data_IF_904248651979
#
_entry.id   IF_904248651979
#
_cell.length_a   1.000
_cell.length_b   1.000
_cell.length_c   1.000
_cell.angle_alpha   90.00
_cell.angle_beta   90.00
_cell.angle_gamma   90.00
#
_symmetry.space_group_name_H-M   'P 1'
#
loop_
_entity.id
_entity.type
_entity.pdbx_description
1 polymer ?
#
# COMPACT_ATOMS: atom_id res chain seq x y z
N UNK A 1 -0.95 -31.81 -17.89
CA UNK A 1 -1.83 -30.46 -17.48
C UNK A 1 -0.94 -30.58 -16.05
N UNK A 2 0.20 -30.23 -15.36
CA UNK A 2 0.50 -30.14 -14.13
C UNK A 2 0.36 -28.64 -13.86
N UNK A 3 -0.71 -28.60 -13.11
CA UNK A 3 -1.00 -26.91 -12.59
C UNK A 3 0.02 -26.65 -11.36
N UNK A 4 1.13 -26.64 -11.60
CA UNK A 4 2.45 -25.51 -10.74
C UNK A 4 1.76 -24.28 -10.68
N UNK A 5 0.84 -23.58 -10.10
CA UNK A 5 0.41 -22.30 -9.91
C UNK A 5 1.21 -22.33 -8.23
N UNK A 6 2.20 -21.72 -8.89
CA UNK A 6 3.60 -21.90 -7.31
C UNK A 6 2.67 -20.35 -6.68
N UNK A 7 2.33 -21.07 -5.68
CA UNK A 7 1.84 -19.89 -4.25
C UNK A 7 3.02 -19.07 -4.55
N UNK A 8 3.18 -17.69 -5.01
CA UNK A 8 4.26 -16.88 -5.24
C UNK A 8 3.69 -16.37 -3.36
N UNK A 9 4.84 -16.66 -2.70
CA UNK A 9 5.10 -16.16 -1.38
C UNK A 9 4.72 -14.10 -1.40
N UNK A 10 3.46 -14.34 -0.45
CA UNK A 10 2.71 -12.91 -0.55
C UNK A 10 4.17 -11.89 -0.02
N UNK A 11 5.14 -11.70 0.66
CA UNK A 11 6.16 -11.09 1.77
C UNK A 11 7.21 -10.93 0.25
N UNK A 12 7.43 -11.77 -0.70
CA UNK A 12 8.08 -11.39 -1.85
C UNK A 12 8.86 -9.92 -2.01
N UNK A 13 9.93 -9.69 -1.55
CA UNK A 13 10.27 -8.01 -1.50
C UNK A 13 10.51 -7.65 -3.34
N UNK A 14 11.12 -8.74 -4.10
CA UNK A 14 11.16 -8.16 -5.30
C UNK A 14 9.89 -7.95 -6.24
N UNK A 15 8.73 -9.07 -6.16
CA UNK A 15 7.75 -8.53 -6.34
C UNK A 15 7.00 -7.01 -5.80
N UNK A 16 7.08 -6.97 -4.90
CA UNK A 16 7.00 -5.64 -4.57
C UNK A 16 7.48 -4.45 -4.59
N UNK A 17 8.84 -4.35 -5.08
CA UNK A 17 9.82 -3.99 -5.88
C UNK A 17 9.82 -3.79 -7.25
N UNK A 18 9.07 -4.38 -7.79
CA UNK A 18 9.13 -4.23 -9.42
C UNK A 18 7.66 -3.36 -9.23
N UNK A 19 6.42 -4.01 -8.69
CA UNK A 19 5.28 -2.99 -8.59
C UNK A 19 5.20 -2.31 -8.08
N UNK A 20 6.28 -1.39 -7.57
CA UNK A 20 6.03 0.27 -7.50
C UNK A 20 6.90 0.85 -8.30
N UNK A 21 8.16 -0.25 -8.57
CA UNK A 21 8.67 0.67 -9.39
C UNK A 21 8.35 0.69 -11.03
N UNK A 22 7.10 -0.15 -11.36
CA UNK A 22 6.27 0.01 -12.39
C UNK A 22 5.68 1.33 -12.69
N UNK A 23 5.26 1.59 -11.46
CA UNK A 23 4.24 2.98 -11.47
C UNK A 23 4.81 4.04 -10.57
N UNK A 24 5.67 4.71 -11.02
CA UNK A 24 6.26 5.56 -9.97
C UNK A 24 5.45 6.81 -10.02
N UNK A 25 4.33 7.32 -11.17
CA UNK A 25 3.74 8.24 -11.27
C UNK A 25 2.72 8.43 -10.11
N UNK A 26 1.89 6.77 -10.06
CA UNK A 26 1.26 6.42 -8.64
C UNK A 26 1.43 6.79 -7.37
N UNK A 27 2.65 7.34 -7.05
CA UNK A 27 3.18 7.86 -5.89
C UNK A 27 3.96 8.96 -5.47
N UNK A 28 3.34 9.67 -7.23
CA UNK A 28 4.10 11.20 -7.69
C UNK A 28 3.41 11.90 -6.43
N UNK A 29 4.24 12.93 -5.60
CA UNK A 29 3.58 13.93 -4.29
C UNK A 29 3.11 13.37 -3.30
N UNK A 30 3.71 12.06 -3.13
CA UNK A 30 4.04 11.43 -2.18
C UNK A 30 5.46 12.55 -1.16
N UNK A 31 5.45 13.04 0.10
CA UNK A 31 6.63 13.79 0.10
C UNK A 31 7.32 12.24 0.97
N UNK A 32 8.91 12.82 1.04
CA UNK A 32 9.92 12.07 1.27
C UNK A 32 9.76 11.96 3.10
N UNK A 33 9.79 10.43 3.49
CA UNK A 33 9.30 9.68 4.71
C UNK A 33 7.98 9.63 4.75
N UNK A 34 7.22 9.97 3.50
CA UNK A 34 6.04 9.01 3.83
C UNK A 34 6.11 7.58 3.61
N UNK A 35 5.16 6.93 4.14
CA UNK A 35 5.18 5.60 4.92
C UNK A 35 3.73 4.79 4.30
N UNK A 36 3.77 3.96 3.74
CA UNK A 36 2.20 3.27 3.04
C UNK A 36 2.92 1.79 3.66
N UNK A 37 1.82 1.17 4.54
CA UNK A 37 1.55 -0.10 5.09
C UNK A 37 1.07 -1.25 4.68
N UNK A 38 1.57 -2.50 3.95
CA UNK A 38 0.50 -3.29 3.82
C UNK A 38 0.40 -4.17 4.36
N UNK A 39 -0.20 -4.98 5.03
CA UNK A 39 -0.69 -6.25 5.68
C UNK A 39 -1.78 -7.01 4.35
N UNK A 40 -1.58 -8.42 4.77
CA UNK A 40 -1.62 -9.25 3.99
C UNK A 40 -2.28 -10.33 4.86
N UNK A 41 -3.96 -10.68 4.33
CA UNK A 41 -4.70 -11.97 4.93
C UNK A 41 -4.67 -11.53 6.62
N UNK A 42 -4.33 -12.65 7.40
CA UNK A 42 -4.50 -11.93 9.23
C UNK A 42 -2.94 -12.27 9.38
N UNK A 43 -2.56 -12.70 8.70
CA UNK A 43 -0.34 -12.26 8.79
C UNK A 43 -0.33 -11.28 9.87
N UNK A 44 0.07 -11.41 11.33
CA UNK A 44 0.79 -10.08 12.49
C UNK A 44 1.95 -9.86 12.08
N UNK A 45 2.41 -11.14 11.63
CA UNK A 45 3.80 -11.24 12.15
C UNK A 45 5.23 -10.19 11.03
N UNK A 46 3.90 -9.94 9.92
CA UNK A 46 4.76 -9.24 8.38
C UNK A 46 4.00 -8.01 8.45
N UNK A 47 4.58 -7.09 8.03
CA UNK A 47 4.46 -5.81 6.89
C UNK A 47 5.38 -5.59 6.36
N UNK A 48 4.54 -5.20 4.79
CA UNK A 48 5.52 -4.60 4.25
C UNK A 48 5.12 -2.77 4.01
N UNK A 49 6.42 -2.21 4.28
CA UNK A 49 6.52 -0.87 4.39
C UNK A 49 7.50 -0.17 3.23
N UNK A 50 6.59 0.61 2.50
CA UNK A 50 6.65 1.22 1.18
C UNK A 50 7.32 3.28 1.72
N UNK A 51 8.37 3.17 1.71
CA UNK A 51 8.70 4.51 2.08
C UNK A 51 9.38 5.26 1.02
N UNK A 52 8.69 7.01 1.06
CA UNK A 52 8.92 7.66 -0.03
C UNK A 52 10.58 8.06 0.38
N UNK A 53 11.64 7.74 -0.48
CA UNK A 53 12.99 8.37 -0.14
C UNK A 53 13.56 9.12 -1.27
N UNK A 54 13.93 9.98 -1.42
CA UNK A 54 15.01 10.57 -2.54
C UNK A 54 13.76 10.37 -3.88
N UNK A 55 13.11 11.19 -3.84
CA UNK A 55 11.84 10.61 -5.02
C UNK A 55 11.93 9.28 -5.38
N UNK A 56 12.25 8.11 -4.43
CA UNK A 56 11.53 6.90 -5.39
C UNK A 56 10.93 6.25 -3.99
N UNK A 57 9.87 4.92 -4.38
CA UNK A 57 9.64 4.55 -2.84
C UNK A 57 10.66 2.96 -2.70
N UNK A 58 10.63 3.01 -1.77
CA UNK A 58 11.72 1.97 -1.29
C UNK A 58 10.96 0.98 0.06
N UNK A 59 10.68 -0.20 -0.65
CA UNK A 59 10.21 -1.49 -0.06
C UNK A 59 11.05 -2.40 1.29
N UNK A 60 10.77 -2.24 2.33
CA UNK A 60 10.99 -3.07 3.13
C UNK A 60 10.22 -4.37 4.29
N UNK A 61 10.00 -5.41 4.02
CA UNK A 61 9.53 -6.24 5.27
C UNK A 61 9.84 -6.16 6.33
N UNK A 62 9.00 -6.23 7.45
CA UNK A 62 9.16 -5.78 8.68
C UNK A 62 8.56 -6.41 9.83
N UNK A 63 8.90 -6.95 10.98
CA UNK A 63 7.78 -7.46 12.14
C UNK A 63 7.48 -6.12 12.50
N UNK A 64 5.69 -5.77 12.59
CA UNK A 64 5.38 -4.96 13.60
C UNK A 64 5.58 -4.53 14.67
N UNK A 65 5.94 -5.70 16.01
CA UNK A 65 6.34 -5.84 16.98
C UNK A 65 7.76 -5.15 17.34
N UNK A 66 8.67 -4.96 16.52
CA UNK A 66 9.86 -4.39 16.62
C UNK A 66 9.95 -3.17 16.32
N UNK A 67 8.65 -2.19 16.08
CA UNK A 67 8.76 -1.13 15.42
C UNK A 67 8.42 -0.63 16.50
N UNK A 68 8.78 0.71 16.60
CA UNK A 68 8.55 2.04 17.67
C UNK A 68 7.08 2.99 16.85
N UNK A 69 6.12 3.21 17.39
CA UNK A 69 4.83 3.60 16.44
C UNK A 69 4.61 5.26 16.27
N UNK A 70 4.10 5.77 15.20
CA UNK A 70 3.23 4.59 14.45
C UNK A 70 4.53 4.25 12.92
N UNK A 71 4.12 3.16 12.68
CA UNK A 71 4.89 2.48 11.79
C UNK A 71 4.89 2.97 10.03
N UNK A 72 3.70 3.26 10.31
CA UNK A 72 3.29 4.11 8.47
C UNK A 72 1.97 5.04 8.71
N UNK A 73 1.82 5.60 7.64
CA UNK A 73 0.61 6.76 7.79
C UNK A 73 -0.33 6.34 7.49
N UNK A 74 -1.00 5.58 6.62
CA UNK A 74 -1.94 4.90 5.60
C UNK A 74 -1.44 2.95 6.10
N UNK A 75 -2.65 2.37 6.29
CA UNK A 75 -2.33 0.74 5.82
C UNK A 75 -3.50 0.42 4.94
N UNK A 76 -2.85 -0.51 3.82
CA UNK A 76 -3.72 -0.80 3.05
C UNK A 76 -3.83 -2.80 3.49
N UNK A 77 -5.08 -3.27 4.49
CA UNK A 77 -5.51 -4.40 4.42
C UNK A 77 -5.85 -5.20 3.01
N UNK A 78 -4.93 -6.66 2.57
CA UNK A 78 -5.19 -6.78 1.13
C UNK A 78 -5.45 -8.28 1.85
N UNK A 79 -6.14 -8.81 1.21
CA UNK A 79 -6.48 -10.37 1.00
C UNK A 79 -5.09 -11.14 0.25
N UNK A 80 -5.19 -12.37 0.88
CA UNK A 80 -3.47 -13.10 0.62
C UNK A 80 -4.51 -13.49 -1.32
N UNK A 81 -5.61 -13.92 -1.28
CA UNK A 81 -6.09 -14.48 -2.82
C UNK A 81 -6.06 -13.17 -4.06
N UNK A 82 -6.14 -12.13 -3.51
CA UNK A 82 -5.83 -11.31 -4.39
C UNK A 82 -4.52 -10.82 -4.67
N UNK A 83 -3.39 -11.14 -4.45
CA UNK A 83 -1.80 -10.05 -4.03
C UNK A 83 -1.68 -10.63 -5.79
N UNK A 84 -1.95 -11.78 -6.21
CA UNK A 84 -1.21 -12.25 -7.71
C UNK A 84 -1.62 -11.10 -8.49
N UNK A 85 -3.16 -10.96 -8.78
CA UNK A 85 -4.09 -10.00 -9.23
C UNK A 85 -3.28 -8.77 -9.41
N UNK A 86 -2.39 -8.26 -7.61
CA UNK A 86 -2.27 -6.74 -8.10
C UNK A 86 -0.73 -6.95 -8.20
N UNK A 87 0.03 -7.79 -8.74
CA UNK A 87 1.91 -7.74 -9.25
C UNK A 87 1.35 -8.06 -10.75
N UNK A 88 0.12 -8.26 -11.31
CA UNK A 88 0.42 -8.60 -12.56
C UNK A 88 -0.07 -7.43 -12.99
N UNK A 89 -1.02 -6.22 -12.22
CA UNK A 89 -1.00 -4.73 -12.77
C UNK A 89 0.10 -4.19 -12.68
N UNK A 90 0.41 -3.44 -13.90
CA UNK A 90 1.26 -2.66 -14.15
C UNK A 90 0.70 -1.07 -14.35
N UNK A 91 -0.44 -1.22 -13.96
CA UNK A 91 -1.07 0.18 -13.97
C UNK A 91 -1.72 0.97 -12.94
N UNK A 92 -2.02 0.33 -12.15
CA UNK A 92 -2.69 0.04 -10.43
C UNK A 92 -4.22 0.03 -10.41
N UNK A 93 -4.97 -0.36 -12.27
CA UNK A 93 -6.36 0.01 -12.36
C UNK A 93 -6.44 -1.48 -11.13
N UNK A 94 -6.18 -2.44 -11.33
CA UNK A 94 -6.89 -3.16 -10.51
C UNK A 94 -6.63 -3.41 -8.93
N UNK A 95 -5.49 -2.32 -8.93
CA UNK A 95 -5.44 -1.83 -7.18
C UNK A 95 -6.30 -1.13 -7.01
N UNK A 96 -6.82 -0.19 -7.68
CA UNK A 96 -8.60 1.05 -7.37
C UNK A 96 -9.29 0.18 -7.64
N UNK A 97 -9.32 -0.44 -8.59
CA UNK A 97 -10.36 -1.55 -8.66
C UNK A 97 -10.91 -3.07 -7.08
N UNK A 98 -9.76 -3.41 -6.75
CA UNK A 98 -10.02 -3.76 -5.83
C UNK A 98 -10.16 -3.15 -4.52
N UNK A 99 -10.42 -1.97 -4.09
CA UNK A 99 -10.00 -0.75 -3.43
C UNK A 99 -11.44 -0.45 -3.52
N UNK A 100 -12.26 -0.10 -4.66
CA UNK A 100 -13.60 0.40 -5.09
C UNK A 100 -14.63 -0.79 -4.63
N UNK A 101 -14.19 -2.24 -4.57
CA UNK A 101 -14.81 -2.86 -4.60
C UNK A 101 -15.01 -3.80 -3.05
N UNK A 102 -14.25 -2.63 -2.31
CA UNK A 102 -13.86 -3.32 -0.77
C UNK A 102 -13.09 -4.67 -0.45
N UNK A 103 -12.03 -4.86 -1.36
CA UNK A 103 -11.62 -6.40 -1.31
C UNK A 103 -10.01 -5.54 -0.65
N UNK A 104 -9.81 -4.53 -0.82
CA UNK A 104 -8.49 -3.68 0.00
C UNK A 104 -9.37 -3.15 0.51
N UNK A 105 -8.69 -2.83 2.13
CA UNK A 105 -9.61 -2.15 2.81
C UNK A 105 -8.12 -1.04 3.42
N UNK A 106 -8.83 0.28 3.36
CA UNK A 106 -7.67 1.32 4.29
C UNK A 106 -7.83 1.98 5.17
N UNK A 107 -6.67 2.06 6.26
CA UNK A 107 -6.76 2.50 7.17
C UNK A 107 -5.62 3.74 7.57
N UNK A 108 -6.12 4.99 7.92
CA UNK A 108 -5.19 6.17 8.34
C UNK A 108 -4.79 6.08 9.84
N UNK A 109 -3.37 5.95 10.04
CA UNK A 109 -2.88 5.94 11.15
C UNK A 109 -2.78 7.27 11.66
N UNK A 110 -2.47 8.52 11.07
CA UNK A 110 -2.05 9.73 11.05
C UNK A 110 -3.68 10.64 11.04
N UNK A 111 -3.18 11.79 11.83
CA UNK A 111 -4.45 12.64 11.21
C UNK A 111 -4.32 13.06 10.39
N UNK A 112 -5.73 13.80 9.87
CA UNK A 112 -5.63 14.20 8.38
C UNK A 112 -4.50 15.49 8.03
N UNK A 113 -4.92 16.33 9.00
CA UNK A 113 -3.36 16.87 8.84
C UNK A 113 -1.99 16.95 8.46
N UNK A 114 -1.65 15.92 9.53
CA UNK A 114 -0.13 15.13 9.16
C UNK A 114 -0.45 14.28 7.80
N UNK A 115 -1.22 13.71 7.09
CA UNK A 115 -1.60 13.25 6.09
C UNK A 115 -1.39 13.97 5.08
N UNK A 116 -1.88 15.44 5.05
CA UNK A 116 -2.13 16.39 3.90
C UNK A 116 -0.42 16.73 4.04
N UNK A 117 0.00 17.24 4.92
CA UNK A 117 1.77 17.71 5.46
C UNK A 117 2.58 17.14 5.00
N UNK A 118 2.05 15.29 4.61
CA UNK A 118 2.87 14.30 4.08
C UNK A 118 2.38 13.89 2.65
N UNK A 119 1.76 14.61 1.76
CA UNK A 119 1.55 14.67 0.19
C UNK A 119 0.29 13.45 0.04
N UNK A 120 -0.22 12.96 1.31
CA UNK A 120 -0.96 11.86 0.82
C UNK A 120 -2.64 12.63 0.10
N UNK A 121 -3.05 13.88 -0.12
CA UNK A 121 -3.82 14.27 -0.65
C UNK A 121 -4.13 13.91 -2.04
N UNK A 122 -2.80 14.32 -3.02
CA UNK A 122 -2.45 13.76 -4.38
C UNK A 122 -3.08 12.32 -4.32
N UNK A 123 -2.19 11.42 -3.67
CA UNK A 123 -2.26 9.93 -3.57
C UNK A 123 -3.54 9.18 -3.62
N UNK A 124 -4.25 10.25 -2.63
CA UNK A 124 -5.83 9.27 -2.34
C UNK A 124 -6.36 9.72 -3.53
N UNK A 125 -6.08 11.02 -4.13
CA UNK A 125 -7.38 11.19 -5.14
C UNK A 125 -6.96 10.25 -6.34
N UNK A 126 -5.72 9.91 -6.81
CA UNK A 126 -5.50 9.11 -7.94
C UNK A 126 -6.38 7.35 -7.48
N UNK A 127 -6.46 7.27 -6.13
CA UNK A 127 -6.64 6.13 -5.34
C UNK A 127 -8.70 6.47 -5.57
N UNK A 128 -9.10 6.94 -6.05
CA UNK A 128 -10.61 7.91 -6.19
C UNK A 128 -11.38 7.83 -4.73
N UNK A 129 -10.16 7.98 -3.65
CA UNK A 129 -10.59 8.15 -2.45
C UNK A 129 -10.37 9.91 -1.82
N UNK A 130 -11.15 10.10 -1.36
CA UNK A 130 -11.27 11.91 -0.84
C UNK A 130 -10.44 11.53 0.22
N UNK A 131 -9.63 12.30 1.04
CA UNK A 131 -9.13 12.86 2.55
C UNK A 131 -10.46 13.93 2.76
N UNK A 132 -11.75 13.10 3.32
CA UNK A 132 -12.49 13.71 3.02
C UNK A 132 -12.50 15.27 3.94
N UNK A 133 -13.18 15.74 4.06
CA UNK A 133 -13.95 16.72 4.94
C UNK A 133 -15.24 15.58 5.51
N UNK A 134 -14.69 15.44 6.66
CA UNK A 134 -15.64 14.83 7.41
C UNK A 134 -17.14 15.30 6.74
N UNK A 135 -17.66 13.74 6.55
CA UNK A 135 -19.64 13.62 6.27
C UNK A 135 -19.45 13.13 8.19
N UNK A 136 -19.87 14.27 8.45
CA UNK A 136 -20.66 13.39 9.93
C UNK A 136 -21.74 12.73 9.89
N UNK A 137 -21.62 11.64 9.83
CA UNK A 137 -23.13 11.28 10.26
C UNK A 137 -23.67 11.59 11.41
#
# INVERSE_FOLDING_TARGET
MNNSDLEKNPFDMNMWKNWVEQSPSFFSGLLDKSVIGILIGENEDQIILLEKKNHDMLVKIENPDYMERPVADIIFKIKENTINEIWDDKSFIKFIQLLSNQKIKVYTLRSQSELIGRGHVGFFGRLGLNLGRKSCC
#
